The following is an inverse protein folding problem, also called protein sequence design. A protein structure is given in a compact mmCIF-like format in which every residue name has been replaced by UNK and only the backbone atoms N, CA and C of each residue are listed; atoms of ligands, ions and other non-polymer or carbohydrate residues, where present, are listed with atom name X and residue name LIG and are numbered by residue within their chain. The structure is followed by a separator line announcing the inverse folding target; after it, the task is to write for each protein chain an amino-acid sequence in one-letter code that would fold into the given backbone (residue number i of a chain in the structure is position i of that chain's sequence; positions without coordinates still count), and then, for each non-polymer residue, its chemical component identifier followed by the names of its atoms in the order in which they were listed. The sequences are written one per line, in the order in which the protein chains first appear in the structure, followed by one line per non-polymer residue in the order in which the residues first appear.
data_IF_855074481140
#
_entry.id   IF_855074481140
#
_cell.length_a   1.000
_cell.length_b   1.000
_cell.length_c   1.000
_cell.angle_alpha   90.00
_cell.angle_beta   90.00
_cell.angle_gamma   90.00
#
_symmetry.space_group_name_H-M   'P 1'
#
loop_
_entity.id
_entity.type
_entity.pdbx_description
1 polymer ?
#
# COMPACT_ATOMS: atom_id res chain seq x y z
N UNK A 1 -17.20 -1.69 -8.73
CA UNK A 1 -16.46 -0.88 -7.98
C UNK A 1 -15.15 -1.71 -8.38
N UNK A 2 -14.32 -1.01 -8.58
CA UNK A 2 -13.01 -1.77 -8.78
C UNK A 2 -11.81 -1.83 -7.17
N UNK A 3 -12.73 -3.18 -6.51
CA UNK A 3 -12.39 -3.46 -5.36
C UNK A 3 -11.39 -4.50 -5.08
N UNK A 4 -9.76 -4.33 -4.66
CA UNK A 4 -8.79 -5.00 -4.40
C UNK A 4 -9.57 -6.18 -3.25
N UNK A 5 -9.09 -7.69 -3.35
CA UNK A 5 -9.40 -8.41 -2.11
C UNK A 5 -7.53 -8.31 -1.06
N UNK A 6 -7.94 -8.71 0.28
CA UNK A 6 -7.31 -8.88 1.13
C UNK A 6 -5.50 -9.40 0.84
N UNK A 7 -6.14 -10.34 -0.46
CA UNK A 7 -5.18 -11.36 -0.75
C UNK A 7 -4.09 -10.80 -1.32
N UNK A 8 -4.93 -8.96 -2.44
CA UNK A 8 -3.78 -8.64 -3.35
C UNK A 8 -2.42 -8.31 -2.07
N UNK A 9 -3.32 -7.44 -1.15
CA UNK A 9 -2.46 -6.48 -0.02
C UNK A 9 -1.33 -7.74 0.30
N UNK A 10 -1.66 -8.80 0.78
CA UNK A 10 -0.53 -9.96 1.26
C UNK A 10 0.29 -10.54 0.39
N UNK A 11 -0.07 -10.62 -1.30
CA UNK A 11 0.55 -10.57 -2.30
C UNK A 11 2.00 -9.57 -2.00
N UNK A 12 1.60 -8.52 -2.23
CA UNK A 12 2.47 -6.95 -2.21
C UNK A 12 3.53 -7.13 -0.78
N UNK A 13 2.97 -7.15 0.12
CA UNK A 13 3.18 -7.14 1.61
C UNK A 13 4.49 -8.52 0.92
N UNK A 14 4.22 -10.06 0.69
CA UNK A 14 5.06 -11.12 0.44
C UNK A 14 6.11 -10.72 -0.43
N UNK A 15 6.13 -10.08 -1.71
CA UNK A 15 6.70 -9.77 -2.12
C UNK A 15 7.69 -8.21 -2.00
N UNK A 16 7.28 -7.67 -1.43
CA UNK A 16 8.40 -6.72 -0.64
C UNK A 16 9.25 -7.37 0.89
N UNK A 17 8.58 -8.59 1.02
CA UNK A 17 9.50 -8.85 1.71
C UNK A 17 10.90 -10.22 1.49
N UNK A 18 10.36 -10.36 0.36
CA UNK A 18 11.20 -11.11 -0.43
C UNK A 18 12.00 -9.98 -1.72
N UNK A 19 11.82 -8.62 -1.56
CA UNK A 19 13.02 -7.45 -1.86
C UNK A 19 13.71 -7.21 -1.11
N UNK A 20 13.33 -7.10 -0.03
CA UNK A 20 14.11 -7.21 1.25
C UNK A 20 15.30 -8.02 1.69
N UNK A 21 15.16 -9.27 0.93
CA UNK A 21 15.71 -9.99 1.09
C UNK A 21 17.02 -9.91 0.28
N UNK A 22 17.04 -8.89 -1.04
CA UNK A 22 18.08 -8.96 -1.59
C UNK A 22 18.57 -10.23 -2.68
N UNK A 23 17.58 -10.59 -3.23
CA UNK A 23 17.83 -11.85 -4.20
C UNK A 23 17.84 -13.42 -3.30
N UNK A 24 18.08 -13.77 -2.13
CA UNK A 24 18.28 -14.82 -1.23
C UNK A 24 16.91 -15.88 -1.46
N UNK A 25 17.69 -16.70 -1.25
CA UNK A 25 16.02 -17.87 -1.32
C UNK A 25 16.11 -17.37 0.20
N UNK A 26 14.41 -17.04 0.32
CA UNK A 26 13.45 -16.86 1.37
C UNK A 26 12.83 -18.24 1.80
N UNK A 27 12.56 -18.99 3.21
CA UNK A 27 11.34 -19.57 3.31
C UNK A 27 10.15 -19.39 3.60
N UNK A 28 9.00 -20.03 3.23
CA UNK A 28 7.93 -19.52 3.55
C UNK A 28 7.46 -19.31 5.27
N UNK A 29 8.18 -19.74 5.66
CA UNK A 29 7.80 -19.42 7.37
C UNK A 29 8.40 -18.23 7.56
N UNK A 30 9.27 -17.90 7.19
CA UNK A 30 10.05 -16.03 7.18
C UNK A 30 9.35 -15.20 6.46
N UNK A 31 8.78 -15.66 5.13
CA UNK A 31 7.61 -15.02 4.29
C UNK A 31 6.08 -14.82 5.40
N UNK A 32 6.10 -15.96 6.20
CA UNK A 32 5.03 -16.14 7.52
C UNK A 32 4.86 -14.92 8.35
N UNK A 33 6.39 -15.30 9.07
CA UNK A 33 6.64 -14.31 10.14
C UNK A 33 6.64 -12.36 9.85
N UNK A 34 7.34 -12.74 8.49
CA UNK A 34 7.83 -10.92 8.34
C UNK A 34 6.21 -10.62 7.74
N UNK A 35 4.82 -10.95 7.01
CA UNK A 35 3.83 -10.70 6.53
C UNK A 35 2.96 -10.57 8.13
N UNK A 36 3.10 -11.70 8.78
CA UNK A 36 2.03 -11.88 9.74
C UNK A 36 1.16 -12.32 9.34
N UNK A 37 0.76 -13.24 8.16
CA UNK A 37 0.35 -14.29 7.32
C UNK A 37 0.23 -15.81 7.29
N UNK A 38 -1.19 -16.34 7.57
CA UNK A 38 -0.61 -17.92 8.11
C UNK A 38 0.29 -18.63 6.94
N UNK A 39 0.63 -19.11 7.48
CA UNK A 39 1.71 -19.86 6.05
C UNK A 39 0.47 -20.63 5.32
N UNK A 40 -0.59 -21.80 5.51
CA UNK A 40 -0.93 -22.53 4.50
C UNK A 40 -1.95 -21.44 3.83
N UNK A 41 -1.92 -20.15 3.78
CA UNK A 41 -2.88 -19.09 2.78
C UNK A 41 -1.68 -18.59 2.34
N UNK A 42 -0.37 -18.17 2.77
CA UNK A 42 0.49 -17.86 2.57
C UNK A 42 1.06 -18.42 0.98
N UNK A 43 1.24 -19.60 1.39
CA UNK A 43 1.60 -20.71 0.30
C UNK A 43 0.98 -20.91 -1.00
N UNK A 44 -0.70 -20.51 -0.56
CA UNK A 44 -1.27 -20.54 -1.89
C UNK A 44 -1.60 -19.35 -2.77
N UNK A 45 -0.86 -18.24 -2.14
CA UNK A 45 -0.66 -17.14 -2.73
C UNK A 45 0.98 -16.73 -3.24
N UNK A 46 1.44 -17.60 -2.58
CA UNK A 46 3.41 -17.93 -3.35
C UNK A 46 2.91 -18.68 -4.41
N UNK A 47 2.32 -19.46 -4.03
CA UNK A 47 1.92 -20.16 -5.63
C UNK A 47 1.52 -19.77 -6.87
N UNK A 48 0.47 -18.70 -6.66
CA UNK A 48 -0.49 -17.91 -7.76
C UNK A 48 0.96 -16.79 -8.38
N UNK A 49 1.64 -16.27 -7.49
CA UNK A 49 2.85 -15.49 -7.53
C UNK A 49 4.05 -16.21 -8.76
N UNK A 50 4.22 -17.43 -8.03
CA UNK A 50 5.18 -18.40 -8.88
C UNK A 50 4.38 -18.76 -10.46
N UNK A 51 3.35 -18.88 -10.81
CA UNK A 51 2.61 -19.91 -11.90
C UNK A 51 2.64 -18.16 -13.14
N UNK A 52 2.68 -17.42 -12.42
CA UNK A 52 2.39 -15.87 -12.98
C UNK A 52 4.04 -15.27 -13.36
N UNK A 53 5.29 -16.45 -12.92
CA UNK A 53 6.20 -15.97 -13.41
C UNK A 53 7.11 -14.83 -12.32
N UNK A 54 6.40 -14.01 -11.20
CA UNK A 54 7.16 -13.18 -10.14
C UNK A 54 7.96 -13.81 -9.54
N UNK A 55 7.84 -15.37 -9.29
CA UNK A 55 8.48 -15.55 -8.11
C UNK A 55 8.81 -17.12 -8.34
N UNK A 56 9.97 -17.38 -8.26
CA UNK A 56 10.77 -18.49 -8.96
C UNK A 56 11.16 -19.76 -7.04
N UNK A 57 10.69 -20.63 -7.27
CA UNK A 57 10.15 -21.66 -6.11
C UNK A 57 11.59 -22.60 -6.58
N UNK A 58 12.54 -22.29 -5.23
CA UNK A 58 13.41 -24.19 -5.22
C UNK A 58 13.43 -25.43 -4.31
N UNK A 59 12.76 -26.23 -4.62
CA UNK A 59 12.66 -27.52 -3.68
C UNK A 59 14.04 -27.87 -2.69
N UNK A 60 14.10 -28.25 -1.50
CA UNK A 60 15.23 -29.19 -0.89
C UNK A 60 15.63 -28.02 0.53
N UNK A 61 16.58 -28.44 1.10
CA UNK A 61 17.06 -27.71 2.44
C UNK A 61 17.56 -26.59 2.29
N UNK A 62 17.86 -25.91 1.20
CA UNK A 62 18.20 -24.44 0.83
C UNK A 62 17.28 -23.75 0.16
N UNK A 63 16.31 -24.88 -0.10
CA UNK A 63 15.03 -24.37 -1.09
C UNK A 63 14.20 -22.84 -0.60
N UNK A 64 13.09 -22.78 -1.00
CA UNK A 64 12.52 -21.17 -0.71
C UNK A 64 11.87 -20.54 -1.65
N UNK A 65 11.46 -19.43 -1.79
CA UNK A 65 11.38 -18.15 -2.89
C UNK A 65 12.37 -16.95 -3.22
N UNK A 66 11.84 -16.63 -4.19
CA UNK A 66 12.48 -15.65 -4.65
C UNK A 66 11.82 -15.07 -5.32
N UNK A 67 12.40 -13.39 -5.61
CA UNK A 67 12.39 -12.80 -7.08
C UNK A 67 12.84 -13.45 -8.47
N UNK A 68 11.83 -13.70 -9.38
CA UNK A 68 12.21 -14.19 -10.24
C UNK A 68 13.22 -13.43 -11.53
N UNK A 69 12.76 -11.86 -11.18
CA UNK A 69 13.13 -10.53 -11.50
C UNK A 69 13.51 -9.51 -10.42
N UNK A 70 14.09 -8.86 -11.29
CA UNK A 70 13.90 -7.62 -10.51
C UNK A 70 13.41 -6.51 -9.91
N UNK A 71 12.80 -6.04 -8.81
CA UNK A 71 11.53 -5.43 -8.32
C UNK A 71 10.90 -3.95 -8.68
N UNK A 72 11.93 -3.28 -9.41
CA UNK A 72 11.62 -2.07 -10.35
C UNK A 72 11.19 -2.81 -11.92
N UNK A 73 11.44 -3.89 -12.19
CA UNK A 73 10.37 -4.47 -13.09
C UNK A 73 9.25 -4.91 -13.20
N UNK A 74 8.87 -5.70 -11.73
CA UNK A 74 7.31 -5.74 -11.41
C UNK A 74 6.30 -4.93 -10.94
N UNK A 75 5.44 -4.81 -11.81
CA UNK A 75 4.32 -3.67 -11.95
C UNK A 75 3.49 -4.55 -10.68
N UNK A 76 2.89 -3.18 -10.16
CA UNK A 76 1.92 -4.09 -8.96
C UNK A 76 0.47 -4.35 -10.19
N UNK A 77 0.18 -4.09 -11.17
CA UNK A 77 -1.17 -4.81 -12.04
C UNK A 77 -0.53 -5.63 -12.55
N UNK A 78 0.68 -6.23 -12.51
CA UNK A 78 1.24 -7.91 -12.54
C UNK A 78 0.70 -8.84 -11.71
N UNK A 79 0.56 -8.15 -10.21
CA UNK A 79 0.78 -8.77 -9.05
C UNK A 79 -0.57 -9.17 -8.60
N UNK A 80 -1.93 -7.93 -9.12
CA UNK A 80 -3.22 -8.02 -9.54
C UNK A 80 -3.80 -9.07 -10.04
N UNK A 81 -3.70 -9.17 -11.54
CA UNK A 81 -3.38 -10.42 -12.10
C UNK A 81 -3.40 -11.67 -11.79
N UNK A 82 -1.88 -12.01 -11.03
CA UNK A 82 -1.41 -13.38 -10.67
C UNK A 82 -2.76 -13.03 -9.86
N UNK A 83 -2.94 -12.76 -8.80
CA UNK A 83 -3.97 -13.19 -7.59
C UNK A 83 -5.56 -13.24 -8.32
N UNK A 84 -5.99 -12.33 -8.89
CA UNK A 84 -7.38 -12.14 -8.88
C UNK A 84 -7.76 -12.46 -10.06
N UNK A 85 -6.85 -12.48 -11.22
CA UNK A 85 -6.95 -12.82 -12.49
C UNK A 85 -7.86 -11.89 -13.58
N UNK A 86 -8.02 -12.02 -14.53
CA UNK A 86 -8.15 -10.85 -15.69
C UNK A 86 -9.65 -10.80 -15.43
N UNK A 87 -10.42 -9.78 -15.16
CA UNK A 87 -12.06 -9.63 -14.52
C UNK A 87 -12.61 -9.79 -15.79
N UNK A 88 -13.57 -10.75 -16.28
CA UNK A 88 -14.46 -11.16 -17.77
C UNK A 88 -15.37 -10.03 -17.66
N UNK A 89 -15.72 -9.30 -16.33
CA UNK A 89 -16.98 -8.18 -16.69
C UNK A 89 -16.41 -6.92 -15.50
N UNK A 90 -16.10 -6.06 -15.37
CA UNK A 90 -16.42 -5.03 -14.75
C UNK A 90 -17.77 -4.56 -14.51
N UNK A 91 -17.86 -4.80 -13.03
CA UNK A 91 -18.77 -4.09 -12.69
C UNK A 91 -18.89 -2.52 -12.74
N UNK A 92 -20.54 -2.18 -12.94
CA UNK A 92 -20.78 -1.14 -13.04
C UNK A 92 -20.50 -0.13 -11.61
N UNK A 93 -19.83 1.25 -11.73
CA UNK A 93 -19.54 1.91 -10.49
C UNK A 93 -20.71 2.56 -9.63
N UNK A 94 -21.79 2.62 -9.93
CA UNK A 94 -23.22 2.35 -9.55
C UNK A 94 -23.71 1.25 -8.88
N UNK A 95 -23.18 0.21 -9.10
CA UNK A 95 -24.01 -1.42 -9.22
C UNK A 95 -25.17 -1.43 -10.36
N UNK A 96 -24.68 -0.78 -10.97
CA UNK A 96 -26.23 -1.44 -11.96
C UNK A 96 -26.02 -2.29 -12.87
N UNK A 97 -27.18 -3.25 -12.60
CA UNK A 97 -27.02 -4.89 -13.61
C UNK A 97 -26.66 -4.89 -14.90
N UNK A 98 -27.05 -3.78 -15.58
CA UNK A 98 -27.16 -3.85 -16.80
C UNK A 98 -26.44 -2.85 -17.48
N UNK A 99 -25.63 -2.51 -17.03
CA UNK A 99 -24.97 -1.06 -17.60
C UNK A 99 -23.27 -1.96 -18.31
N UNK A 100 -23.40 -1.65 -19.57
CA UNK A 100 -22.38 -1.56 -20.73
C UNK A 100 -21.91 -0.71 -21.92
N UNK A 101 -21.02 -0.99 -22.52
CA UNK A 101 -20.86 -0.26 -23.57
C UNK A 101 -21.72 0.00 -24.53
N UNK A 102 -22.84 -0.75 -24.85
CA UNK A 102 -24.18 -0.90 -25.08
C UNK A 102 -25.58 0.01 -24.66
N UNK A 103 -25.50 -0.37 -23.75
CA UNK A 103 -26.62 0.13 -22.70
C UNK A 103 -25.73 1.22 -21.40
N UNK A 104 -25.18 1.82 -21.28
CA UNK A 104 -24.32 3.31 -20.83
C UNK A 104 -25.74 4.14 -20.07
N UNK A 105 -24.93 3.69 -18.32
CA UNK A 105 -25.40 4.30 -17.70
C UNK A 105 -24.90 6.45 -17.66
N UNK A 106 -25.69 7.31 -16.82
CA UNK A 106 -25.20 8.50 -17.28
C UNK A 106 -23.44 8.53 -16.76
N UNK A 107 -23.41 7.88 -16.29
CA UNK A 107 -21.48 7.89 -15.00
C UNK A 107 -21.16 7.04 -15.97
N UNK A 108 -21.33 6.40 -16.99
CA UNK A 108 -20.19 5.39 -17.96
C UNK A 108 -19.07 6.02 -18.31
N UNK A 109 -19.17 7.02 -18.99
CA UNK A 109 -17.56 7.63 -19.45
C UNK A 109 -17.09 8.15 -18.04
N UNK A 110 -17.33 8.59 -17.31
CA UNK A 110 -16.58 8.92 -16.07
C UNK A 110 -16.00 8.09 -15.66
N UNK A 111 -16.93 6.83 -15.39
CA UNK A 111 -16.00 5.38 -14.74
C UNK A 111 -15.31 4.75 -15.61
N UNK A 112 -15.41 4.64 -16.57
CA UNK A 112 -14.49 4.66 -17.87
C UNK A 112 -13.06 5.04 -17.38
N UNK A 113 -12.97 6.56 -17.60
CA UNK A 113 -11.74 7.70 -17.47
C UNK A 113 -11.22 7.26 -15.83
N UNK A 114 -11.70 7.00 -14.99
CA UNK A 114 -11.83 6.97 -13.67
C UNK A 114 -10.67 5.45 -14.12
N UNK A 115 -11.40 4.24 -13.93
CA UNK A 115 -10.88 3.16 -14.11
C UNK A 115 -9.77 3.00 -14.81
N UNK A 116 -9.73 3.69 -16.18
CA UNK A 116 -7.85 4.34 -16.84
C UNK A 116 -7.10 4.65 -16.00
N UNK A 117 -7.52 5.69 -15.16
CA UNK A 117 -6.47 6.13 -14.33
C UNK A 117 -5.84 5.32 -13.50
N UNK A 118 -6.80 4.87 -12.69
CA UNK A 118 -6.10 3.64 -11.76
C UNK A 118 -5.33 2.42 -12.44
N UNK A 119 -6.17 1.73 -13.41
CA UNK A 119 -4.89 0.98 -13.90
C UNK A 119 -3.81 1.71 -14.28
N UNK A 120 -3.61 3.41 -15.06
CA UNK A 120 -2.76 3.54 -15.11
C UNK A 120 -1.14 3.71 -14.18
N UNK A 121 -2.22 4.29 -13.20
CA UNK A 121 -1.12 4.30 -11.67
C UNK A 121 -1.01 3.00 -11.63
N UNK A 122 -1.08 1.51 -11.39
CA UNK A 122 -1.02 0.60 -11.29
C UNK A 122 0.17 -0.45 -12.29
N UNK A 123 0.14 0.52 -13.27
CA UNK A 123 1.37 0.03 -14.51
C UNK A 123 2.36 0.96 -14.13
N UNK A 124 2.14 2.06 -13.57
CA UNK A 124 3.51 2.78 -13.13
C UNK A 124 4.45 2.57 -11.64
N UNK A 125 3.29 2.22 -10.99
CA UNK A 125 3.76 1.47 -9.43
C UNK A 125 4.62 0.17 -9.76
N UNK A 126 5.77 -0.15 -8.97
CA UNK A 126 6.85 -1.33 -9.00
C UNK A 126 6.61 -1.64 -8.02
N UNK A 127 7.00 -2.51 -7.09
CA UNK A 127 7.35 -3.49 -6.02
C UNK A 127 7.94 -2.86 -5.69
N UNK A 128 9.41 -2.38 -5.84
CA UNK A 128 10.65 -1.37 -5.28
C UNK A 128 9.90 -0.28 -4.91
N UNK A 129 9.08 0.07 -5.57
CA UNK A 129 8.35 1.87 -4.93
C UNK A 129 7.31 1.33 -3.63
N UNK A 130 7.07 0.10 -3.68
CA UNK A 130 6.14 -0.06 -2.31
C UNK A 130 7.34 -0.56 -1.35
N UNK A 131 8.33 -1.42 -1.49
CA UNK A 131 9.23 -1.78 -0.70
C UNK A 131 9.84 -0.41 -0.04
N UNK A 132 10.24 0.62 -0.77
CA UNK A 132 10.50 1.68 -0.16
C UNK A 132 9.36 2.30 0.16
N UNK A 133 8.85 2.40 0.28
CA UNK A 133 7.81 3.39 1.07
C UNK A 133 7.49 2.22 2.41
N UNK A 134 7.50 1.16 2.07
CA UNK A 134 7.35 0.06 3.84
C UNK A 134 8.54 0.76 4.75
N UNK A 135 9.60 0.71 3.89
CA UNK A 135 10.94 1.32 4.53
C UNK A 135 10.86 2.60 5.22
N UNK A 136 10.37 3.08 4.36
CA UNK A 136 10.30 4.97 5.16
C UNK A 136 9.34 4.69 5.92
N UNK A 137 8.29 4.35 6.06
CA UNK A 137 6.68 4.31 6.70
C UNK A 137 7.55 3.27 8.25
N UNK A 138 8.16 2.33 7.95
CA UNK A 138 8.92 1.58 9.26
C UNK A 138 10.07 2.59 10.02
N UNK A 139 10.87 3.04 9.31
CA UNK A 139 11.70 4.17 9.65
C UNK A 139 11.06 5.25 10.99
N UNK A 140 9.97 5.70 9.72
CA UNK A 140 9.51 6.65 10.86
C UNK A 140 8.51 6.44 12.16
N UNK A 141 7.80 5.38 11.84
CA UNK A 141 7.43 4.47 12.91
C UNK A 141 8.42 3.95 14.21
N UNK A 142 9.60 3.64 13.81
CA UNK A 142 10.57 3.62 14.72
C UNK A 142 11.28 4.84 15.20
N UNK A 143 11.14 6.55 14.93
CA UNK A 143 11.82 7.35 15.16
C UNK A 143 10.67 8.12 16.18
N UNK A 144 8.97 7.87 16.49
CA UNK A 144 7.95 8.17 16.89
C UNK A 144 7.52 6.96 18.08
N UNK A 145 8.73 5.47 17.87
CA UNK A 145 8.34 5.01 19.34
C UNK A 145 8.34 5.99 20.59
N UNK A 146 7.57 5.34 21.45
CA UNK A 146 7.55 6.03 22.43
C UNK A 146 8.00 5.44 23.68
N UNK A 147 9.09 6.17 23.83
CA UNK A 147 10.54 6.09 24.75
C UNK A 147 9.65 5.20 25.93
N UNK A 148 10.35 3.71 26.56
CA UNK A 148 9.75 3.42 27.39
C UNK A 148 10.53 3.34 28.71
N UNK A 149 9.98 4.74 29.36
CA UNK A 149 10.76 5.86 30.06
C UNK A 149 10.24 4.84 31.34
N UNK A 150 11.04 3.93 32.02
CA UNK A 150 11.21 3.58 33.31
C UNK A 150 10.09 3.68 34.36
N UNK A 151 9.78 2.68 34.96
CA UNK A 151 8.79 1.90 35.65
C UNK A 151 9.94 0.69 36.86
N UNK A 152 10.48 2.04 37.55
CA UNK A 152 11.08 1.58 38.99
C UNK A 152 10.84 2.15 39.73
N UNK A 153 9.74 1.74 41.09
CA UNK A 153 10.61 1.95 42.17
C UNK A 153 9.18 1.96 43.27
N UNK A 154 9.44 0.96 43.90
CA UNK A 154 9.09 0.76 45.51
C UNK A 154 7.42 -0.20 45.22
N UNK A 155 7.36 -1.51 45.06
CA UNK A 155 6.72 -2.22 46.23
C UNK A 155 7.06 -3.68 46.24
N UNK A 156 8.10 -4.16 47.00
CA UNK A 156 7.94 -5.67 46.62
C UNK A 156 7.24 -6.53 47.48
N UNK A 157 6.30 -7.58 46.99
CA UNK A 157 5.48 -8.83 47.35
C UNK A 157 5.63 -10.26 46.59
N UNK A 158 6.67 -11.08 46.82
CA UNK A 158 6.58 -12.23 45.63
C UNK A 158 5.88 -13.06 45.51
N UNK A 159 5.97 -13.62 43.98
CA UNK A 159 5.60 -15.20 44.00
C UNK A 159 6.23 -15.79 43.09
N UNK A 160 7.74 -16.18 43.65
CA UNK A 160 8.28 -17.14 42.84
C UNK A 160 7.26 -18.04 41.87
N UNK A 161 7.73 -18.26 40.89
CA UNK A 161 8.02 -19.95 40.05
C UNK A 161 9.15 -19.91 39.02
N UNK A 162 10.58 -20.47 39.51
CA UNK A 162 10.93 -21.15 38.07
C UNK A 162 11.01 -22.25 37.98
N UNK A 163 11.73 -23.19 37.34
CA UNK A 163 11.61 -23.39 36.01
C UNK A 163 10.85 -24.05 34.92
N UNK A 164 10.66 -24.04 34.16
CA UNK A 164 10.26 -25.46 32.44
C UNK A 164 11.28 -24.96 31.52
N UNK A 165 11.96 -25.99 31.38
CA UNK A 165 13.24 -26.07 30.45
C UNK A 165 12.55 -26.45 28.89
N UNK A 166 12.18 -25.73 27.76
CA UNK A 166 12.09 -26.36 26.91
C UNK A 166 11.81 -25.14 25.67
N UNK A 167 12.96 -24.72 24.92
CA UNK A 167 13.12 -24.29 23.62
C UNK A 167 11.95 -23.34 22.62
N UNK A 168 13.01 -21.85 22.62
CA UNK A 168 13.08 -20.81 22.11
C UNK A 168 12.37 -21.14 21.13
N UNK A 169 10.91 -20.38 20.63
CA UNK A 169 10.98 -19.49 19.29
C UNK A 169 9.54 -18.61 19.74
N UNK A 170 9.25 -17.47 21.09
CA UNK A 170 8.16 -16.95 20.76
C UNK A 170 8.23 -15.78 21.63
N UNK A 171 8.92 -14.92 21.37
CA UNK A 171 9.40 -13.29 21.52
C UNK A 171 9.98 -12.36 20.78
N UNK A 172 9.55 -12.43 19.21
CA UNK A 172 10.09 -11.42 18.52
C UNK A 172 8.47 -10.82 17.69
N UNK A 173 8.15 -9.86 17.82
CA UNK A 173 6.81 -9.23 17.51
C UNK A 173 5.36 -10.05 17.88
N UNK A 174 4.56 -8.91 18.16
CA UNK A 174 3.45 -8.72 18.90
C UNK A 174 2.80 -7.26 17.95
N UNK A 175 2.72 -6.91 17.44
CA UNK A 175 2.38 -5.72 17.43
C UNK A 175 1.92 -5.12 15.70
N UNK A 176 2.06 -6.50 14.53
CA UNK A 176 0.92 -6.21 13.67
C UNK A 176 -0.37 -7.68 13.46
N UNK A 177 -1.14 -6.89 14.29
CA UNK A 177 -2.65 -6.88 14.46
C UNK A 177 -2.98 -6.12 13.60
N UNK A 178 -4.61 -6.41 12.94
CA UNK A 178 -5.18 -5.68 12.11
C UNK A 178 -5.21 -3.86 11.95
N UNK A 179 -4.99 -3.22 10.87
CA UNK A 179 -5.79 -2.05 10.78
C UNK A 179 -6.80 -1.53 11.87
N UNK A 180 -6.98 -1.10 12.64
CA UNK A 180 -8.49 -0.79 13.48
C UNK A 180 -7.84 0.06 14.42
N UNK A 181 -7.49 1.26 14.69
CA UNK A 181 -7.55 2.01 15.57
C UNK A 181 -7.76 3.62 15.24
N UNK A 182 -9.07 3.66 15.38
CA UNK A 182 -9.59 5.19 15.26
C UNK A 182 -9.11 5.93 17.07
N UNK A 183 -8.50 6.68 16.72
CA UNK A 183 -8.87 8.16 17.71
C UNK A 183 -7.78 9.36 17.58
N UNK A 184 -8.09 9.91 17.65
CA UNK A 184 -7.53 11.44 17.77
C UNK A 184 -7.29 11.80 19.21
N UNK A 185 -5.70 12.52 19.32
CA UNK A 185 -5.51 13.04 19.57
C UNK A 185 -4.07 13.05 20.15
N UNK A 186 -3.25 14.56 19.27
CA UNK A 186 -2.41 15.12 19.70
C UNK A 186 -2.95 16.44 20.12
N UNK A 187 -2.70 16.97 20.92
CA UNK A 187 -1.87 17.43 22.31
C UNK A 187 -2.37 18.15 23.26
N UNK A 188 -1.58 18.64 24.23
CA UNK A 188 -1.10 20.15 24.71
C UNK A 188 0.12 19.51 25.49
N UNK A 189 1.13 19.97 25.06
CA UNK A 189 2.66 21.44 24.98
C UNK A 189 3.84 20.31 24.82
N UNK A 190 4.22 20.28 23.54
CA UNK A 190 5.18 21.02 23.01
C UNK A 190 6.26 19.80 22.18
N UNK A 191 5.58 20.22 20.68
CA UNK A 191 6.46 20.35 19.37
C UNK A 191 7.13 18.86 19.18
N UNK A 192 5.72 18.50 18.47
CA UNK A 192 6.46 17.18 16.92
C UNK A 192 6.05 17.71 15.97
N UNK A 193 6.83 18.79 15.29
CA UNK A 193 6.76 19.27 13.87
C UNK A 193 7.16 17.82 12.82
N UNK A 194 5.94 17.46 12.76
CA UNK A 194 6.08 15.87 11.72
C UNK A 194 4.67 16.51 10.67
N UNK A 195 5.41 17.35 9.98
CA UNK A 195 4.72 17.33 8.53
C UNK A 195 5.27 16.40 7.37
N UNK A 196 4.04 16.37 6.81
CA UNK A 196 4.22 14.47 6.07
C UNK A 196 5.22 15.30 5.13
N UNK A 197 6.69 14.46 4.39
CA UNK A 197 6.85 15.25 3.23
C UNK A 197 5.78 16.03 2.19
N UNK A 198 6.02 17.09 1.62
CA UNK A 198 5.18 18.00 0.45
C UNK A 198 5.10 17.23 -0.18
N UNK A 199 4.47 16.97 -1.12
CA UNK A 199 4.26 16.61 -2.40
C UNK A 199 4.76 17.83 -3.36
N UNK A 200 6.06 17.19 -4.24
CA UNK A 200 6.92 18.48 -5.04
C UNK A 200 6.15 18.42 -5.79
N UNK A 201 4.94 18.53 -6.07
CA UNK A 201 4.21 18.49 -7.81
C UNK A 201 2.61 19.26 -7.30
N UNK A 202 3.26 21.02 -6.72
CA UNK A 202 2.23 21.62 -6.86
C UNK A 202 2.71 23.21 -6.84
N UNK A 203 3.23 23.95 -7.73
CA UNK A 203 2.99 25.11 -8.16
C UNK A 203 2.17 25.38 -8.89
N UNK A 204 1.16 26.07 -7.83
CA UNK A 204 1.25 27.81 -7.53
C UNK A 204 0.77 28.26 -9.14
N UNK A 205 0.07 28.55 -9.10
CA UNK A 205 -0.63 30.38 -9.65
C UNK A 205 -1.80 30.46 -8.89
N UNK A 206 -1.24 31.06 -8.02
CA UNK A 206 -2.12 32.31 -7.39
C UNK A 206 -3.21 33.17 -7.97
N UNK A 207 -4.29 32.88 -7.76
CA UNK A 207 -4.82 34.63 -8.13
C UNK A 207 -4.60 36.13 -7.19
N UNK A 208 -4.16 36.96 -8.07
CA UNK A 208 -4.46 38.48 -7.22
C UNK A 208 -5.52 39.30 -8.05
N UNK A 209 -6.48 39.35 -7.44
CA UNK A 209 -7.88 40.34 -7.89
C UNK A 209 -6.94 41.78 -7.27
N UNK A 210 -7.31 42.85 -8.03
CA UNK A 210 -8.60 44.04 -7.39
C UNK A 210 -8.27 45.48 -8.55
N UNK A 211 -9.20 45.36 -9.17
CA UNK A 211 -9.94 47.06 -9.38
C UNK A 211 -9.19 47.64 -9.92
N UNK A 212 -10.02 48.73 -10.91
CA UNK A 212 -10.68 50.10 -11.26
C UNK A 212 -9.48 51.02 -12.22
N UNK A 213 -9.72 51.25 -13.26
CA UNK A 213 -11.36 52.11 -13.71
C UNK A 213 -11.43 52.80 -15.02
N UNK A 214 -12.58 52.99 -15.80
CA UNK A 214 -12.86 54.39 -16.60
C UNK A 214 -12.11 54.47 -17.98
N UNK A 215 -12.43 54.67 -19.51
CA UNK A 215 -12.80 54.90 -20.35
C UNK A 215 -13.59 55.35 -21.44
N UNK A 216 -14.38 55.10 -21.94
CA UNK A 216 -15.15 56.05 -22.92
C UNK A 216 -14.62 55.09 -24.66
N UNK A 217 -15.28 54.67 -25.03
CA UNK A 217 -16.06 55.07 -26.69
C UNK A 217 -16.32 54.25 -27.64
N UNK A 218 -17.56 54.01 -28.19
CA UNK A 218 -18.11 53.46 -29.48
C UNK A 218 -17.82 54.48 -30.70
N UNK A 219 -18.70 54.13 -31.47
CA UNK A 219 -18.92 52.99 -32.02
C UNK A 219 -19.10 52.30 -33.59
N UNK A 220 -19.32 51.51 -33.48
CA UNK A 220 -19.80 50.64 -35.15
C UNK A 220 -19.42 51.78 -36.74
N UNK A 221 -19.76 51.33 -38.01
CA UNK A 221 -20.17 49.85 -38.19
C UNK A 221 -18.75 49.64 -39.38
N UNK A 222 -19.06 48.51 -40.48
CA UNK A 222 -20.47 48.21 -41.53
C UNK A 222 -19.67 46.79 -42.08
N UNK A 223 -20.34 45.63 -42.53
CA UNK A 223 -21.65 45.22 -43.66
C UNK A 223 -20.69 45.04 -44.48
N UNK A 224 -20.70 43.81 -45.23
CA UNK A 224 -20.86 43.21 -46.61
C UNK A 224 -19.80 42.46 -47.18
N UNK A 225 -19.75 41.49 -47.55
CA UNK A 225 -20.96 40.56 -48.62
C UNK A 225 -20.53 38.97 -48.37
#
# INVERSE_FOLDING_TARGET
MLSFSKTTGYAVLALGCLEASGGKWVLSQQISACTGVPMPYLRKILHSLSKAGLVDTKRGYQGGFCLARPADEIRLIDVIEAVEGIPEKTPCLLGLTDCNDSAPCPLHPYAGKLRDEIRRRLEETTVASVAEYARLVRSELLRCRPNPRLENDDDVAGTSVDPVVGGQLEQILPHLGPFGATSEACDPSGSCGCSPPADSNNQAERTDDTSASTDSNGPSPEVSA
#
